data_IF_781057216919
#
_entry.id   IF_781057216919
#
_cell.length_a   1.000
_cell.length_b   1.000
_cell.length_c   1.000
_cell.angle_alpha   90.00
_cell.angle_beta   90.00
_cell.angle_gamma   90.00
#
_symmetry.space_group_name_H-M   'P 1'
#
loop_
_entity.id
_entity.type
_entity.pdbx_description
1 polymer ?
#
# COMPACT_ATOMS: atom_id res chain seq x y z
N UNK A 1 -17.24 -2.72 -14.47
CA UNK A 1 -16.26 -2.28 -15.12
C UNK A 1 -16.25 -1.45 -15.80
N UNK A 2 -17.00 -1.16 -16.69
CA UNK A 2 -17.49 -0.26 -17.48
C UNK A 2 -16.87 0.88 -17.19
N UNK A 3 -16.29 1.71 -17.48
CA UNK A 3 -16.29 3.27 -17.63
C UNK A 3 -15.28 4.14 -18.40
N UNK A 4 -15.03 5.67 -18.34
CA UNK A 4 -14.59 6.59 -18.93
C UNK A 4 -13.19 6.95 -18.64
N UNK A 5 -12.50 6.27 -17.73
CA UNK A 5 -11.25 6.49 -16.62
C UNK A 5 -9.84 6.08 -17.37
N UNK A 6 -9.36 7.32 -17.49
CA UNK A 6 -8.18 6.54 -18.73
C UNK A 6 -6.73 7.13 -17.81
N UNK A 7 -6.54 8.10 -17.31
CA UNK A 7 -5.22 7.67 -16.37
C UNK A 7 -5.57 7.23 -15.43
N UNK A 8 -4.83 6.04 -14.70
CA UNK A 8 -5.17 5.37 -13.92
C UNK A 8 -4.25 5.60 -13.01
N UNK A 9 -4.50 5.91 -11.00
CA UNK A 9 -3.07 5.91 -10.36
C UNK A 9 -2.88 4.39 -9.67
N UNK A 10 -1.94 4.26 -9.38
CA UNK A 10 -1.27 2.84 -8.86
C UNK A 10 -0.86 3.43 -7.24
N UNK A 11 -0.68 5.00 -7.15
CA UNK A 11 -0.61 5.18 -5.72
C UNK A 11 -1.90 6.07 -5.68
N UNK A 12 -2.98 5.93 -4.77
CA UNK A 12 -4.15 6.49 -4.71
C UNK A 12 -3.40 8.30 -4.60
N UNK A 13 -4.67 9.10 -5.83
CA UNK A 13 -4.55 10.23 -5.33
C UNK A 13 -5.32 10.56 -3.81
N UNK A 14 -5.74 10.39 -2.95
CA UNK A 14 -6.26 10.86 -1.57
C UNK A 14 -5.21 10.53 -0.54
N UNK A 15 -3.98 9.66 -1.00
CA UNK A 15 -2.93 9.40 -0.21
C UNK A 15 -2.04 10.59 -0.65
N UNK A 16 -1.77 11.01 -2.03
CA UNK A 16 -0.79 12.30 -2.46
C UNK A 16 -1.62 13.44 -2.03
N UNK A 17 -2.64 13.44 -1.94
CA UNK A 17 -3.19 14.91 -1.10
C UNK A 17 -3.02 14.89 0.18
N UNK A 18 -2.86 14.26 1.21
CA UNK A 18 -2.51 13.97 2.33
C UNK A 18 -1.13 14.50 2.55
N UNK A 19 -0.12 14.75 1.46
CA UNK A 19 1.07 15.00 1.66
C UNK A 19 1.30 16.32 0.67
N UNK A 20 -0.07 17.20 0.65
CA UNK A 20 -0.02 18.23 -0.84
C UNK A 20 0.84 19.98 0.07
N UNK A 21 1.08 20.11 -0.81
CA UNK A 21 2.30 21.54 -0.36
C UNK A 21 0.84 22.69 -0.19
N UNK A 22 0.11 22.57 -0.85
CA UNK A 22 -1.23 23.30 -0.90
C UNK A 22 -2.42 22.92 -0.82
N UNK A 23 -2.69 22.15 0.70
CA UNK A 23 -4.16 21.34 0.83
C UNK A 23 -5.37 22.18 0.96
N UNK A 24 -5.23 23.44 0.75
CA UNK A 24 -6.57 24.36 0.84
C UNK A 24 -6.62 24.73 -0.11
N UNK A 25 -6.64 24.36 -1.72
CA UNK A 25 -7.21 24.52 -2.99
C UNK A 25 -7.48 23.31 -3.27
N UNK A 26 -8.38 23.05 -4.67
CA UNK A 26 -8.86 22.47 -5.42
C UNK A 26 -8.06 21.80 -5.75
N UNK A 27 -9.03 20.62 -5.34
CA UNK A 27 -8.01 19.04 -5.56
C UNK A 27 -7.67 18.76 -7.05
N UNK A 28 -8.11 19.32 -8.03
CA UNK A 28 -7.22 19.53 -9.47
C UNK A 28 -6.02 20.10 -9.35
N UNK A 29 -5.73 21.31 -8.99
CA UNK A 29 -4.54 21.93 -8.81
C UNK A 29 -3.65 21.85 -7.55
N UNK A 30 -4.01 20.55 -6.76
CA UNK A 30 -3.02 20.28 -5.47
C UNK A 30 -1.76 19.56 -5.90
N UNK A 31 -0.55 19.96 -5.12
CA UNK A 31 0.61 19.36 -5.79
C UNK A 31 1.42 18.84 -4.89
N UNK A 32 2.88 17.83 -5.33
CA UNK A 32 3.31 17.55 -4.26
C UNK A 32 4.39 17.83 -4.98
N UNK A 33 5.67 17.97 -3.71
CA UNK A 33 6.71 17.98 -4.40
C UNK A 33 7.59 16.31 -4.80
N UNK A 34 8.13 16.51 -5.55
CA UNK A 34 9.13 14.84 -6.14
C UNK A 34 10.43 15.12 -6.10
N UNK A 35 11.34 14.33 -5.94
CA UNK A 35 12.47 13.97 -5.66
C UNK A 35 13.22 12.77 -6.39
N UNK A 36 13.99 13.36 -7.76
CA UNK A 36 14.42 11.79 -7.69
C UNK A 36 15.53 11.20 -7.02
N UNK A 37 16.08 9.96 -6.84
CA UNK A 37 17.09 9.19 -6.09
C UNK A 37 18.27 9.21 -6.87
N UNK A 38 19.40 10.30 -6.47
CA UNK A 38 20.54 10.23 -7.17
C UNK A 38 21.64 9.01 -6.54
N UNK A 39 21.51 9.03 -5.19
CA UNK A 39 22.56 7.83 -4.54
C UNK A 39 21.81 7.57 -3.19
N UNK A 40 20.68 6.04 -3.27
CA UNK A 40 20.16 5.01 -2.26
C UNK A 40 20.73 4.90 -0.92
N UNK A 41 22.24 4.58 -1.19
CA UNK A 41 22.92 4.05 0.09
C UNK A 41 23.66 5.40 1.03
N UNK A 42 23.75 6.87 0.13
CA UNK A 42 24.11 8.18 0.30
C UNK A 42 22.86 9.05 0.95
N UNK A 43 21.44 8.85 0.25
CA UNK A 43 20.58 9.59 0.59
C UNK A 43 20.70 11.00 -0.23
N UNK A 44 21.22 10.55 -1.07
CA UNK A 44 20.91 11.75 -2.01
C UNK A 44 19.88 12.03 -2.87
N UNK A 45 19.23 13.41 -2.92
CA UNK A 45 18.09 13.11 -3.51
C UNK A 45 18.22 14.50 -4.76
N UNK A 46 17.74 15.04 -5.72
CA UNK A 46 17.67 16.18 -6.60
C UNK A 46 16.11 16.22 -6.56
N UNK A 47 15.56 17.82 -6.16
CA UNK A 47 14.20 17.99 -6.27
C UNK A 47 14.01 18.32 -7.78
N UNK A 48 12.95 17.68 -8.37
CA UNK A 48 12.62 17.79 -9.44
C UNK A 48 11.96 18.90 -10.47
N UNK A 49 11.00 19.65 -9.03
CA UNK A 49 10.64 20.61 -9.82
C UNK A 49 10.23 21.77 -8.45
N UNK A 50 10.60 23.33 -8.73
CA UNK A 50 10.17 24.11 -7.34
C UNK A 50 8.78 24.45 -7.12
N UNK A 51 8.11 24.26 -8.25
CA UNK A 51 6.43 24.16 -8.24
C UNK A 51 5.62 23.02 -7.95
N UNK A 52 6.47 22.20 -7.69
CA UNK A 52 6.10 20.40 -7.76
C UNK A 52 5.48 20.00 -8.73
N UNK A 53 4.64 18.59 -8.24
CA UNK A 53 4.07 18.14 -9.39
C UNK A 53 2.64 17.96 -9.39
N UNK A 54 1.89 17.88 -10.21
CA UNK A 54 0.02 17.70 -10.04
C UNK A 54 0.18 16.18 -9.88
N UNK A 55 -0.99 16.25 -8.48
CA UNK A 55 -0.93 14.95 -8.25
C UNK A 55 -2.00 14.26 -8.97
N UNK A 56 -2.91 15.15 -9.51
CA UNK A 56 -3.88 14.35 -10.53
C UNK A 56 -3.10 13.77 -12.04
N UNK A 57 -2.27 13.76 -12.34
CA UNK A 57 -0.69 13.14 -13.33
C UNK A 57 0.27 12.65 -12.68
N UNK A 58 0.59 12.38 -11.46
CA UNK A 58 1.28 11.90 -10.90
C UNK A 58 1.03 10.70 -10.00
N UNK A 59 2.24 9.48 -10.11
CA UNK A 59 2.12 7.96 -9.96
C UNK A 59 0.53 7.40 -10.45
N UNK A 60 0.62 7.83 -12.04
CA UNK A 60 -0.33 7.60 -13.13
C UNK A 60 0.06 6.56 -13.96
N UNK A 61 -0.69 6.08 -14.77
CA UNK A 61 -0.07 6.02 -15.74
C UNK A 61 -1.68 5.46 -17.27
N UNK A 62 -1.88 5.74 -18.01
CA UNK A 62 -2.85 5.67 -18.90
C UNK A 62 -3.18 4.55 -19.41
N UNK A 63 -4.34 4.00 -19.21
CA UNK A 63 -5.10 2.58 -19.52
C UNK A 63 -4.21 1.35 -18.67
N UNK A 64 -3.68 1.72 -17.66
CA UNK A 64 -2.77 0.73 -16.99
C UNK A 64 -3.34 -0.35 -16.06
N UNK A 65 -4.58 -0.26 -16.18
CA UNK A 65 -5.52 -1.54 -15.31
C UNK A 65 -6.61 -1.72 -16.25
N UNK A 66 -6.96 -1.38 -18.08
CA UNK A 66 -7.83 -1.75 -18.81
C UNK A 66 -7.52 -2.71 -19.28
N UNK A 67 -8.24 -3.48 -19.76
CA UNK A 67 -8.47 -4.91 -20.25
C UNK A 67 -9.17 -5.02 -21.58
N UNK A 68 -10.40 -4.22 -21.46
CA UNK A 68 -11.01 -4.00 -23.17
C UNK A 68 -11.56 -2.90 -23.84
N UNK A 69 -11.08 -2.32 -24.70
CA UNK A 69 -11.64 -1.21 -25.12
C UNK A 69 -12.91 -1.29 -26.14
N UNK A 70 -13.91 -0.61 -25.64
CA UNK A 70 -15.08 -0.51 -26.31
C UNK A 70 -15.28 0.47 -27.33
N UNK A 71 -15.26 1.34 -27.39
CA UNK A 71 -14.47 2.38 -28.19
C UNK A 71 -13.76 3.15 -27.57
N UNK A 72 -13.54 4.62 -28.19
CA UNK A 72 -12.63 5.54 -28.27
C UNK A 72 -12.59 6.00 -26.23
N UNK A 73 -13.95 6.60 -25.71
CA UNK A 73 -13.99 7.00 -24.75
C UNK A 73 -14.57 5.55 -23.74
N UNK A 74 -15.14 4.48 -23.50
CA UNK A 74 -15.44 3.28 -23.08
C UNK A 74 -14.68 2.47 -23.18
N UNK A 75 -13.78 1.83 -21.77
CA UNK A 75 -12.94 0.70 -21.48
C UNK A 75 -13.56 -0.29 -20.20
N UNK A 76 -12.94 -1.45 -20.54
CA UNK A 76 -13.33 -2.28 -19.12
C UNK A 76 -12.23 -2.00 -18.24
N UNK A 77 -12.24 -1.73 -17.37
CA UNK A 77 -10.79 -2.05 -16.37
C UNK A 77 -11.24 -1.80 -14.77
N UNK A 78 -10.24 -2.08 -13.57
CA UNK A 78 -10.53 -2.51 -12.75
C UNK A 78 -10.22 -0.98 -11.27
N UNK A 79 -10.80 0.01 -12.46
CA UNK A 79 -10.56 1.20 -11.18
C UNK A 79 -11.90 1.72 -10.03
N UNK A 80 -13.05 1.23 -10.12
CA UNK A 80 -14.44 0.88 -9.94
C UNK A 80 -13.82 0.30 -8.43
N UNK A 81 -13.20 -0.96 -8.79
CA UNK A 81 -12.56 -1.71 -7.52
C UNK A 81 -12.04 -1.20 -6.85
N UNK A 82 -10.98 -0.27 -7.37
CA UNK A 82 -10.17 0.03 -6.44
C UNK A 82 -10.53 1.04 -5.45
N UNK A 83 -11.34 1.90 -5.67
CA UNK A 83 -12.38 3.08 -5.54
C UNK A 83 -13.37 2.63 -4.59
N UNK A 84 -13.70 1.45 -4.07
CA UNK A 84 -14.30 0.65 -3.05
C UNK A 84 -13.27 1.58 -1.71
N UNK A 85 -11.99 0.84 -1.74
CA UNK A 85 -10.66 1.02 -0.82
C UNK A 85 -10.67 2.52 -0.43
N UNK A 86 -10.09 3.28 -1.65
CA UNK A 86 -9.54 4.49 -1.98
C UNK A 86 -10.51 5.50 -1.46
N UNK A 87 -11.77 5.45 -1.41
CA UNK A 87 -12.75 6.75 -1.18
C UNK A 87 -13.14 7.15 0.19
N UNK A 88 -12.67 5.95 1.51
CA UNK A 88 -12.62 6.39 2.97
C UNK A 88 -11.22 6.52 3.03
N UNK A 89 -10.39 6.04 2.56
CA UNK A 89 -8.46 6.70 3.44
C UNK A 89 -8.29 7.84 4.16
N UNK A 90 -9.11 8.59 3.09
CA UNK A 90 -8.77 10.07 3.60
C UNK A 90 -9.57 10.55 4.88
N UNK A 91 -10.81 10.23 5.55
CA UNK A 91 -11.86 10.32 6.35
C UNK A 91 -11.02 9.45 7.62
N UNK A 92 -10.60 7.96 6.88
CA UNK A 92 -10.22 7.20 8.16
C UNK A 92 -9.27 7.80 8.96
N UNK A 93 -8.23 8.51 7.86
CA UNK A 93 -6.81 8.91 8.38
C UNK A 93 -6.71 9.90 9.23
N UNK A 94 -8.00 11.07 8.77
CA UNK A 94 -8.13 12.22 9.85
C UNK A 94 -8.89 11.23 11.01
N UNK A 95 -9.94 10.79 10.89
CA UNK A 95 -10.34 9.65 11.74
C UNK A 95 -9.23 9.33 13.08
N UNK A 96 -8.33 8.34 12.18
CA UNK A 96 -7.45 7.73 13.26
C UNK A 96 -6.47 9.02 14.07
N UNK A 97 -6.03 9.94 13.66
CA UNK A 97 -5.11 10.91 13.87
C UNK A 97 -6.08 11.81 14.73
N UNK A 98 -7.16 11.90 14.69
CA UNK A 98 -8.14 12.70 15.67
C UNK A 98 -8.18 11.94 16.91
N UNK A 99 -8.26 10.53 16.82
CA UNK A 99 -9.20 10.00 17.95
C UNK A 99 -7.68 9.31 19.11
N UNK A 100 -6.79 9.45 18.52
CA UNK A 100 -5.34 9.12 18.87
C UNK A 100 -5.01 10.41 19.47
N UNK A 101 -5.06 11.38 19.15
CA UNK A 101 -4.72 12.97 19.44
C UNK A 101 -5.41 13.25 20.66
N UNK A 102 -6.76 12.59 20.80
CA UNK A 102 -7.93 12.57 21.95
C UNK A 102 -7.92 10.98 23.03
N UNK A 103 -6.54 10.34 22.86
CA UNK A 103 -6.29 8.77 23.53
C UNK A 103 -8.11 8.12 23.48
N UNK A 104 -8.52 8.14 22.23
CA UNK A 104 -9.61 7.26 22.07
C UNK A 104 -9.11 5.88 21.67
N UNK A 105 -9.24 4.73 21.77
CA UNK A 105 -8.79 3.25 21.82
C UNK A 105 -10.15 2.89 20.59
N UNK A 106 -10.94 3.35 20.38
CA UNK A 106 -11.48 2.95 19.40
C UNK A 106 -11.06 2.65 18.02
N UNK A 107 -10.06 2.75 17.96
CA UNK A 107 -9.44 3.16 16.15
C UNK A 107 -9.33 1.76 15.38
N UNK A 108 -9.41 0.46 15.49
CA UNK A 108 -9.62 -1.14 15.16
C UNK A 108 -10.38 -0.49 13.74
N UNK A 109 -10.94 0.10 13.33
CA UNK A 109 -11.28 0.13 11.88
C UNK A 109 -11.15 0.72 11.28
N UNK A 110 -10.54 2.12 11.70
CA UNK A 110 -9.30 2.62 10.84
C UNK A 110 -7.99 2.13 10.50
N UNK A 111 -7.23 1.50 11.18
CA UNK A 111 -6.29 0.80 11.65
C UNK A 111 -6.42 -0.11 10.16
N UNK A 112 -7.34 -1.46 10.28
CA UNK A 112 -7.63 -2.11 9.36
C UNK A 112 -8.05 -1.81 7.91
N UNK A 113 -9.14 -0.43 7.70
CA UNK A 113 -9.37 -0.48 6.50
C UNK A 113 -8.20 0.85 5.86
N UNK A 114 -6.96 1.54 6.49
CA UNK A 114 -5.95 1.71 6.19
C UNK A 114 -5.19 0.87 5.41
N UNK A 115 -4.85 0.12 6.43
CA UNK A 115 -3.79 -1.45 5.94
C UNK A 115 -4.41 -1.93 4.77
N UNK A 116 -5.60 -2.57 4.51
CA UNK A 116 -6.15 -2.98 3.42
C UNK A 116 -6.03 -2.36 1.89
N UNK A 117 -6.34 -0.83 2.05
CA UNK A 117 -5.78 -0.17 0.87
C UNK A 117 -3.97 -0.03 0.76
N UNK A 118 -3.63 0.20 1.66
CA UNK A 118 -1.77 0.49 1.43
C UNK A 118 -1.37 -1.44 0.88
N UNK A 119 -2.23 -1.67 1.33
CA UNK A 119 -1.49 -3.21 0.91
C UNK A 119 -2.04 -3.46 -0.70
N UNK A 120 -3.27 -3.57 -0.78
CA UNK A 120 -3.66 -2.87 -2.22
C UNK A 120 -2.60 -2.02 -2.99
N UNK A 121 -2.35 -0.51 -2.69
CA UNK A 121 -1.94 0.07 -3.11
C UNK A 121 -0.14 -1.03 -4.05
N UNK A 122 0.17 -1.26 -2.68
CA UNK A 122 1.55 -2.52 -3.03
C UNK A 122 1.23 -3.41 -4.23
N UNK A 123 0.04 -4.06 -4.48
CA UNK A 123 -0.08 -5.21 -5.40
C UNK A 123 -0.50 -4.57 -6.60
N UNK A 124 -0.89 -3.29 -6.71
CA UNK A 124 -1.24 -2.75 -7.89
C UNK A 124 -0.15 -1.74 -8.17
N UNK A 125 1.03 -1.48 -7.31
CA UNK A 125 1.98 -0.66 -8.43
C UNK A 125 2.78 -1.39 -9.27
N UNK A 126 3.17 -0.80 -10.69
CA UNK A 126 4.14 -1.67 -11.69
C UNK A 126 4.81 -1.38 -11.11
N UNK A 127 5.72 -0.67 -10.26
CA UNK A 127 7.23 -0.96 -10.03
C UNK A 127 7.32 -2.21 -9.23
N UNK A 128 6.30 -2.79 -8.81
CA UNK A 128 6.01 -3.61 -7.65
C UNK A 128 5.83 -5.21 -8.44
N UNK A 129 5.16 -5.00 -9.49
CA UNK A 129 4.76 -6.42 -10.78
C UNK A 129 5.13 -8.23 -9.94
N UNK A 130 6.64 -7.49 -10.21
CA UNK A 130 7.77 -9.28 -9.73
C UNK A 130 7.07 -9.72 -8.46
N UNK A 131 7.42 -8.60 -7.34
CA UNK A 131 6.81 -8.60 -6.25
C UNK A 131 5.57 -9.20 -6.27
N UNK A 132 4.65 -8.92 -6.56
CA UNK A 132 3.00 -9.21 -6.76
C UNK A 132 3.00 -10.66 -7.24
N UNK A 133 3.73 -10.54 -8.14
CA UNK A 133 3.04 -12.04 -8.71
C UNK A 133 4.39 -13.33 -7.86
N UNK A 134 4.86 -13.01 -7.26
CA UNK A 134 5.65 -13.58 -6.35
C UNK A 134 4.72 -14.02 -4.88
N UNK A 135 4.17 -13.28 -4.64
CA UNK A 135 3.24 -12.75 -3.38
C UNK A 135 1.35 -13.65 -4.05
N UNK A 136 1.36 -13.23 -4.68
CA UNK A 136 -0.37 -13.36 -5.39
C UNK A 136 -0.52 -14.10 -6.77
N UNK A 137 0.32 -14.32 -7.25
CA UNK A 137 0.78 -14.67 -8.73
C UNK A 137 0.11 -15.59 -8.81
N UNK A 138 -0.20 -17.30 -8.17
CA UNK A 138 -0.68 -18.15 -8.41
C UNK A 138 -2.59 -18.05 -8.34
N UNK A 139 -3.09 -16.53 -7.79
CA UNK A 139 -4.35 -16.15 -8.60
C UNK A 139 -5.02 -16.19 -9.83
N UNK A 140 -3.69 -15.97 -10.61
CA UNK A 140 -3.64 -16.14 -12.05
C UNK A 140 -4.22 -17.34 -12.56
N UNK A 141 -3.96 -18.77 -11.79
CA UNK A 141 -4.32 -19.96 -12.10
C UNK A 141 -6.15 -20.56 -12.24
N UNK A 142 -6.76 -19.46 -11.60
CA UNK A 142 -7.89 -19.73 -10.83
C UNK A 142 -8.94 -19.03 -12.53
N UNK A 143 -10.37 -19.65 -12.10
CA UNK A 143 -11.11 -19.00 -12.79
C UNK A 143 -12.33 -18.66 -11.89
N UNK A 144 -13.02 -17.57 -12.37
CA UNK A 144 -14.39 -17.21 -11.86
C UNK A 144 -14.90 -18.84 -11.75
N UNK A 145 -15.75 -18.82 -10.80
CA UNK A 145 -17.00 -20.10 -10.69
C UNK A 145 -18.36 -19.09 -11.63
N UNK A 146 -19.11 -17.53 -11.80
CA UNK A 146 -19.73 -17.47 -12.15
C UNK A 146 -19.41 -17.35 -13.87
N UNK A 147 -19.89 -17.27 -14.53
CA UNK A 147 -19.68 -17.64 -15.51
C UNK A 147 -19.96 -16.22 -16.75
N UNK A 148 -20.53 -15.32 -15.73
CA UNK A 148 -20.23 -13.46 -16.80
C UNK A 148 -18.88 -13.55 -16.14
N UNK A 149 -18.40 -13.63 -15.09
CA UNK A 149 -17.00 -13.27 -14.41
C UNK A 149 -15.76 -13.97 -15.29
N UNK A 150 -16.41 -14.78 -15.45
CA UNK A 150 -15.02 -15.76 -16.15
C UNK A 150 -15.11 -15.39 -17.82
N UNK A 151 -16.09 -14.78 -18.32
CA UNK A 151 -15.93 -14.41 -19.30
C UNK A 151 -15.34 -12.99 -19.46
N UNK A 152 -15.21 -11.75 -18.61
CA UNK A 152 -14.96 -10.90 -18.25
C UNK A 152 -13.21 -11.26 -17.69
N UNK A 153 -12.77 -11.48 -17.32
CA UNK A 153 -11.93 -12.81 -16.86
C UNK A 153 -10.67 -12.64 -18.35
N UNK A 154 -11.15 -13.45 -19.13
CA UNK A 154 -10.69 -13.89 -20.16
C UNK A 154 -10.46 -13.06 -21.34
N UNK A 155 -11.34 -12.08 -21.14
CA UNK A 155 -10.62 -11.11 -21.84
C UNK A 155 -9.11 -10.84 -21.35
N UNK A 156 -8.64 -10.71 -20.57
CA UNK A 156 -7.35 -9.98 -20.16
C UNK A 156 -6.46 -11.10 -20.78
N UNK A 157 -6.83 -12.20 -21.54
CA UNK A 157 -5.60 -13.18 -22.21
C UNK A 157 -5.55 -12.35 -23.62
N UNK A 158 -6.90 -12.78 -23.78
CA UNK A 158 -7.35 -11.96 -25.85
C UNK A 158 -7.21 -10.56 -26.19
N UNK A 159 -7.05 -9.50 -24.86
CA UNK A 159 -6.64 -8.34 -25.03
C UNK A 159 -5.79 -7.71 -25.74
N UNK A 160 -5.25 -7.60 -26.75
CA UNK A 160 -3.90 -6.92 -27.20
C UNK A 160 -4.21 -5.63 -27.09
N UNK A 161 -3.74 -4.96 -25.80
CA UNK A 161 -3.70 -3.50 -25.25
C UNK A 161 -3.01 -2.72 -26.18
N UNK A 162 -3.17 -1.82 -26.99
CA UNK A 162 -2.58 -0.66 -27.66
C UNK A 162 -1.47 -0.55 -27.28
N UNK A 163 -1.72 -0.41 -26.19
CA UNK A 163 0.08 0.15 -25.31
C UNK A 163 0.68 -0.91 -24.37
N UNK A 164 0.29 -2.03 -24.56
CA UNK A 164 1.32 -2.98 -23.74
C UNK A 164 2.60 -2.82 -23.39
N UNK A 165 3.04 -2.83 -24.69
CA UNK A 165 4.71 -2.86 -25.50
C UNK A 165 5.12 -1.32 -24.44
N UNK A 166 4.74 -0.38 -24.48
CA UNK A 166 4.84 0.79 -23.84
C UNK A 166 4.48 1.31 -22.20
N UNK A 167 3.71 0.07 -21.71
CA UNK A 167 3.80 0.05 -20.49
C UNK A 167 4.42 -0.67 -19.84
N UNK A 168 4.85 -2.27 -20.43
CA UNK A 168 5.92 -2.89 -20.22
C UNK A 168 7.03 -2.74 -20.42
N UNK A 169 7.85 -2.16 -21.35
CA UNK A 169 8.70 -1.23 -21.52
C UNK A 169 8.91 -0.22 -20.03
N UNK A 170 8.03 0.61 -20.28
CA UNK A 170 8.47 1.70 -18.66
C UNK A 170 8.82 1.05 -17.27
N UNK A 171 8.02 0.00 -17.46
CA UNK A 171 7.95 -0.84 -15.84
C UNK A 171 9.03 -1.97 -16.02
N UNK A 172 9.64 -2.42 -16.65
CA UNK A 172 10.58 -3.86 -17.04
C UNK A 172 10.32 -4.94 -16.83
N UNK A 173 9.00 -5.24 -16.88
CA UNK A 173 7.88 -6.47 -17.32
C UNK A 173 7.66 -7.13 -18.77
N UNK A 174 7.73 -8.27 -19.07
CA UNK A 174 6.95 -8.94 -20.26
C UNK A 174 5.65 -8.32 -20.04
N UNK A 175 5.06 -8.51 -21.43
CA UNK A 175 3.86 -8.82 -22.02
C UNK A 175 2.76 -9.93 -20.77
N UNK A 176 3.66 -10.89 -20.65
CA UNK A 176 2.98 -11.96 -19.84
C UNK A 176 2.97 -11.71 -18.62
N UNK A 177 4.01 -11.26 -17.99
CA UNK A 177 3.98 -11.10 -16.45
C UNK A 177 3.22 -9.60 -16.28
N UNK A 178 2.96 -9.02 -17.17
CA UNK A 178 1.80 -7.79 -17.05
C UNK A 178 0.27 -8.67 -17.41
N UNK A 179 -0.01 -9.29 -18.27
CA UNK A 179 -1.18 -10.19 -18.28
C UNK A 179 -1.65 -10.73 -16.85
N UNK A 180 -0.18 -11.24 -16.43
CA UNK A 180 -0.45 -12.33 -15.09
C UNK A 180 -0.64 -11.59 -14.08
N UNK A 181 -0.38 -10.36 -13.99
CA UNK A 181 -0.09 -9.70 -13.01
C UNK A 181 -1.85 -8.79 -12.99
N UNK A 182 -2.48 -8.52 -14.09
CA UNK A 182 -3.69 -8.19 -14.12
C UNK A 182 -5.00 -9.26 -13.89
N UNK A 183 -4.50 -10.32 -14.24
CA UNK A 183 -4.98 -11.58 -13.79
C UNK A 183 -5.79 -12.04 -12.52
N UNK A 184 -4.53 -11.50 -11.51
CA UNK A 184 -4.43 -11.70 -10.40
C UNK A 184 -4.77 -10.48 -9.64
N UNK A 185 -4.67 -9.39 -10.15
CA UNK A 185 -5.64 -8.19 -9.46
C UNK A 185 -7.10 -8.47 -9.67
N UNK A 186 -7.45 -8.80 -10.77
CA UNK A 186 -8.83 -9.32 -10.97
C UNK A 186 -9.36 -10.38 -9.94
N UNK A 187 -8.63 -11.61 -9.88
CA UNK A 187 -8.97 -12.45 -9.11
C UNK A 187 -8.77 -11.94 -6.96
N UNK A 188 -7.87 -10.90 -7.10
CA UNK A 188 -8.12 -10.82 -5.44
C UNK A 188 -9.72 -9.67 -5.38
N UNK A 189 -9.48 -9.26 -6.27
CA UNK A 189 -11.01 -7.86 -5.88
C UNK A 189 -12.29 -7.91 -6.50
N UNK A 190 -12.28 -9.14 -7.57
CA UNK A 190 -13.82 -9.36 -8.13
C UNK A 190 -14.15 -10.15 -8.01
N UNK A 191 -14.25 -11.70 -7.86
CA UNK A 191 -15.13 -12.84 -7.71
C UNK A 191 -14.79 -12.80 -5.92
N UNK A 192 -16.15 -13.00 -4.84
CA UNK A 192 -16.21 -13.28 -4.10
C UNK A 192 -15.41 -15.00 -3.93
N UNK A 193 -15.23 -14.69 -2.52
CA UNK A 193 -14.44 -16.34 -2.29
C UNK A 193 -15.02 -16.75 -0.85
N UNK A 194 -15.44 -16.16 -0.11
CA UNK A 194 -16.76 -16.00 1.07
C UNK A 194 -17.59 -15.49 1.63
N UNK A 195 -19.09 -16.07 1.76
CA UNK A 195 -19.73 -15.14 2.15
C UNK A 195 -19.96 -13.59 1.62
N UNK A 196 -19.48 -13.61 0.21
CA UNK A 196 -19.23 -11.72 0.20
C UNK A 196 -18.28 -10.92 0.03
N UNK A 197 -17.12 -11.85 0.36
CA UNK A 197 -15.55 -11.46 0.73
C UNK A 197 -15.06 -11.86 -0.41
N UNK A 198 -14.29 -11.12 -0.63
CA UNK A 198 -13.08 -10.79 -2.24
C UNK A 198 -11.66 -11.30 -2.06
N UNK A 199 -10.95 -11.84 -2.26
CA UNK A 199 -9.52 -12.58 -1.81
C UNK A 199 -8.89 -11.43 -0.81
N UNK A 200 -8.83 -9.86 -1.19
CA UNK A 200 -8.25 -9.14 -0.32
C UNK A 200 -8.80 -8.99 1.06
N UNK A 201 -10.02 -9.24 1.08
CA UNK A 201 -10.68 -8.80 2.76
C UNK A 201 -10.21 -10.02 3.26
N UNK A 202 -10.52 -11.50 2.67
CA UNK A 202 -10.09 -12.33 3.31
C UNK A 202 -8.55 -12.58 3.86
N UNK A 203 -7.77 -12.08 3.02
CA UNK A 203 -6.21 -11.91 3.58
C UNK A 203 -6.35 -11.17 4.11
N UNK A 204 -7.08 -9.91 4.35
CA UNK A 204 -7.09 -9.07 5.24
C UNK A 204 -7.40 -9.77 7.10
N UNK A 205 -8.72 -9.99 6.96
CA UNK A 205 -9.37 -11.23 8.18
C UNK A 205 -7.78 -12.37 8.83
N UNK A 206 -7.30 -12.40 7.85
CA UNK A 206 -6.78 -13.70 8.10
C UNK A 206 -4.90 -13.02 8.84
N UNK A 207 -4.85 -11.57 8.74
CA UNK A 207 -3.88 -10.82 8.66
C UNK A 207 -4.23 -10.34 10.87
N UNK A 208 -5.45 -10.59 10.70
CA UNK A 208 -5.44 -9.46 12.33
C UNK A 208 -6.42 -10.26 12.90
N UNK A 209 -7.05 -11.56 12.77
CA UNK A 209 -8.17 -12.67 13.28
C UNK A 209 -7.47 -13.77 13.53
N UNK A 210 -6.38 -13.83 13.24
CA UNK A 210 -5.07 -15.26 13.41
C UNK A 210 -4.37 -14.86 14.95
N UNK A 211 -4.99 -15.79 15.21
CA UNK A 211 -5.30 -16.60 16.71
C UNK A 211 -3.44 -16.46 17.62
N UNK A 212 -2.91 -17.19 16.49
CA UNK A 212 -1.06 -17.55 16.70
C UNK A 212 -0.57 -16.38 16.63
N UNK A 213 -0.80 -15.17 16.09
CA UNK A 213 0.39 -13.99 15.66
C UNK A 213 -0.34 -12.79 16.64
N UNK A 214 0.70 -12.18 17.08
CA UNK A 214 0.81 -10.70 17.79
C UNK A 214 1.44 -9.78 16.86
N UNK A 215 0.21 -8.73 17.18
CA UNK A 215 0.20 -7.61 16.26
C UNK A 215 0.12 -6.29 17.18
N UNK A 216 1.67 -5.94 16.85
CA UNK A 216 2.10 -4.37 17.43
C UNK A 216 1.88 -3.51 15.74
N UNK A 217 1.13 -2.39 16.71
CA UNK A 217 1.38 -1.42 15.78
C UNK A 217 1.49 0.21 16.49
N UNK A 218 2.36 0.84 15.38
CA UNK A 218 3.19 2.17 15.91
C UNK A 218 2.40 3.25 15.31
N UNK A 219 2.00 4.32 15.16
CA UNK A 219 1.48 5.43 14.96
C UNK A 219 2.41 6.73 15.31
N UNK A 220 3.30 7.16 14.06
CA UNK A 220 4.26 7.89 14.71
C UNK A 220 3.98 9.56 14.41
N UNK A 221 3.94 10.64 15.06
CA UNK A 221 2.92 11.54 14.95
C UNK A 221 3.77 13.02 14.99
N UNK A 222 4.21 13.91 13.91
CA UNK A 222 4.88 15.24 14.39
C UNK A 222 4.58 16.35 14.56
N UNK A 223 3.98 17.38 15.14
CA UNK A 223 3.54 17.95 15.48
C UNK A 223 4.55 19.50 16.49
N UNK A 224 3.51 20.55 17.01
CA UNK A 224 3.94 21.41 17.20
C UNK A 224 5.18 21.98 16.73
N UNK A 225 6.40 22.11 17.51
CA UNK A 225 7.69 22.56 17.20
C UNK A 225 8.35 21.90 15.36
N UNK A 226 7.64 20.65 15.83
CA UNK A 226 8.14 19.88 14.50
C UNK A 226 7.20 19.25 13.46
N UNK A 227 6.34 20.62 13.02
CA UNK A 227 5.37 19.92 12.59
C UNK A 227 5.64 21.10 10.80
N UNK A 228 7.37 21.00 10.88
CA UNK A 228 8.04 21.14 9.74
C UNK A 228 8.43 20.34 9.26
N UNK A 229 8.79 19.04 10.08
CA UNK A 229 9.38 17.41 9.74
C UNK A 229 8.63 17.15 8.63
N UNK A 230 8.86 16.43 7.63
CA UNK A 230 7.85 15.84 7.10
C UNK A 230 7.94 14.34 6.82
N UNK A 231 7.57 13.76 6.71
CA UNK A 231 7.03 12.25 6.33
C UNK A 231 7.08 12.28 4.91
N UNK A 232 8.12 11.57 4.17
CA UNK A 232 7.89 11.54 2.79
C UNK A 232 6.81 10.39 2.50
N UNK A 233 6.76 10.06 1.52
CA UNK A 233 6.01 9.37 0.27
C UNK A 233 6.26 8.69 -0.72
N UNK A 234 6.83 7.65 -1.03
CA UNK A 234 7.21 6.44 -1.79
C UNK A 234 6.66 6.01 -3.39
N UNK A 235 7.25 6.39 -4.52
CA UNK A 235 6.83 5.51 -5.41
C UNK A 235 5.56 4.90 -5.43
N UNK A 236 6.46 3.81 -4.48
CA UNK A 236 5.70 2.34 -4.31
C UNK A 236 4.82 2.22 -3.55
N UNK A 237 4.62 3.33 -2.38
CA UNK A 237 3.82 3.42 -1.50
C UNK A 237 3.67 2.68 -0.21
N UNK A 238 5.20 1.98 -0.14
CA UNK A 238 5.64 1.43 1.29
C UNK A 238 7.04 1.12 1.75
N UNK A 239 7.64 0.59 2.48
CA UNK A 239 8.35 0.50 2.79
C UNK A 239 8.20 -1.17 4.01
N UNK A 240 9.42 -1.66 3.59
CA UNK A 240 8.87 -3.29 4.46
C UNK A 240 10.46 -3.01 5.28
N UNK A 241 10.59 -3.29 6.59
CA UNK A 241 11.48 -3.27 7.80
C UNK A 241 12.34 -4.52 7.68
N UNK A 242 11.64 -5.49 7.76
CA UNK A 242 11.18 -7.45 7.68
C UNK A 242 10.27 -7.76 6.94
N UNK A 243 10.65 -9.02 6.75
CA UNK A 243 9.92 -10.19 5.88
C UNK A 243 10.60 -11.46 6.39
N UNK A 244 10.28 -12.33 7.26
CA UNK A 244 10.38 -13.43 6.93
C UNK A 244 9.75 -14.24 7.46
N UNK A 245 9.31 -15.39 7.56
CA UNK A 245 8.71 -16.29 8.49
C UNK A 245 8.32 -16.14 9.83
N UNK A 246 8.79 -15.45 10.86
CA UNK A 246 8.56 -14.76 11.99
C UNK A 246 7.97 -13.43 12.37
N UNK A 247 8.44 -12.80 11.63
CA UNK A 247 8.33 -11.03 11.81
C UNK A 247 8.42 -10.35 10.36
N UNK A 248 6.80 -10.07 9.74
CA UNK A 248 6.78 -9.51 8.94
C UNK A 248 6.15 -7.44 9.58
N UNK A 249 6.92 -6.66 9.16
CA UNK A 249 6.72 -5.43 9.56
C UNK A 249 6.76 -4.55 7.85
N UNK A 250 5.49 -3.82 7.76
CA UNK A 250 5.46 -2.39 6.68
C UNK A 250 5.17 -1.40 7.57
N UNK A 251 5.89 -0.51 6.68
CA UNK A 251 5.52 1.17 7.06
C UNK A 251 5.27 1.65 5.96
N UNK A 252 3.87 2.57 5.96
CA UNK A 252 2.95 3.37 5.09
C UNK A 252 2.90 5.09 5.71
N UNK A 253 3.32 5.41 5.07
CA UNK A 253 3.02 6.94 4.75
C UNK A 253 1.29 7.60 5.29
N UNK A 254 0.44 7.85 6.71
CA UNK A 254 -0.30 8.53 6.12
C UNK A 254 -0.51 9.75 5.88
N UNK A 255 -0.05 10.74 6.18
CA UNK A 255 0.06 12.07 6.35
C UNK A 255 0.96 12.85 6.49
N UNK A 256 1.30 14.31 5.26
CA UNK A 256 2.79 15.16 5.71
C UNK A 256 3.32 14.75 6.79
N UNK A 257 2.69 14.48 8.27
CA UNK A 257 3.20 14.42 9.63
C UNK A 257 3.11 12.84 10.38
N UNK A 258 2.71 12.01 9.72
CA UNK A 258 2.51 10.95 10.72
C UNK A 258 2.48 9.50 9.32
N UNK A 259 3.25 8.72 9.90
CA UNK A 259 3.21 7.04 9.24
C UNK A 259 3.08 6.18 10.53
N UNK A 260 2.67 5.06 9.87
CA UNK A 260 1.97 3.81 10.57
C UNK A 260 2.73 2.37 10.22
N UNK A 261 3.53 2.39 11.70
CA UNK A 261 4.17 0.65 11.48
C UNK A 261 3.08 -0.37 11.79
N UNK A 262 3.09 -1.32 11.05
CA UNK A 262 2.54 -2.41 11.25
C UNK A 262 3.19 -3.53 11.42
N UNK A 263 3.57 -4.39 12.50
CA UNK A 263 4.19 -5.34 12.85
C UNK A 263 3.72 -6.72 13.27
N UNK A 264 3.67 -7.61 12.24
CA UNK A 264 2.49 -9.24 12.37
C UNK A 264 4.24 -10.16 12.79
N UNK A 265 3.86 -10.59 14.08
CA UNK A 265 4.54 -10.92 14.81
C UNK A 265 4.10 -13.04 14.72
N UNK A 266 4.70 -14.03 13.88
CA UNK A 266 4.53 -15.39 14.11
C UNK A 266 5.30 -15.78 15.71
N UNK A 267 4.24 -16.20 16.46
CA UNK A 267 4.61 -16.77 17.85
C UNK A 267 5.57 -17.78 17.61
N UNK A 268 5.01 -18.55 17.54
CA UNK A 268 5.95 -20.05 16.94
C UNK A 268 7.10 -19.56 16.35
N UNK A 269 7.40 -19.36 15.26
CA UNK A 269 8.33 -19.21 14.29
C UNK A 269 9.61 -18.49 15.22
N UNK A 270 8.92 -17.43 16.10
CA UNK A 270 9.76 -16.25 16.62
C UNK A 270 10.14 -17.23 17.95
N UNK A 271 9.42 -18.32 18.31
CA UNK A 271 9.92 -19.69 19.44
C UNK A 271 11.29 -20.09 19.23
N UNK A 272 10.44 -20.92 17.82
CA UNK A 272 11.46 -21.90 17.07
C UNK A 272 12.81 -21.43 16.64
N UNK A 273 12.89 -19.77 16.74
CA UNK A 273 14.23 -19.24 16.43
C UNK A 273 15.12 -18.76 17.69
N UNK A 274 14.51 -18.84 18.79
CA UNK A 274 15.34 -19.08 20.19
C UNK A 274 15.05 -19.90 20.88
N UNK A 275 14.87 -21.29 20.38
CA UNK A 275 15.02 -22.67 21.22
C UNK A 275 14.62 -23.55 20.21
N UNK A 276 15.29 -24.77 20.24
CA UNK A 276 14.76 -25.90 19.42
C UNK A 276 14.17 -27.09 20.65
N UNK A 277 13.91 -26.74 21.66
CA UNK A 277 13.08 -27.52 22.78
C UNK A 277 11.27 -26.92 22.90
N UNK A 278 10.98 -28.50 22.00
CA UNK A 278 9.41 -27.98 21.43
C UNK A 278 8.74 -28.01 23.11
N UNK A 279 8.77 -28.38 24.04
CA UNK A 279 8.36 -28.42 24.86
C UNK A 279 8.19 -27.42 25.76
N UNK A 280 9.55 -26.48 25.89
CA UNK A 280 9.29 -24.80 26.12
C UNK A 280 8.33 -24.19 25.05
N UNK A 281 8.57 -24.39 23.52
CA UNK A 281 7.70 -23.60 22.86
C UNK A 281 6.10 -24.21 22.92
N UNK A 282 5.91 -24.95 23.14
CA UNK A 282 4.68 -25.60 23.64
C UNK A 282 4.12 -24.86 24.88
N UNK A 283 5.08 -24.43 25.52
CA UNK A 283 4.72 -24.25 26.94
C UNK A 283 4.21 -22.14 26.64
N UNK A 284 5.04 -21.63 26.10
CA UNK A 284 5.31 -20.66 25.82
C UNK A 284 3.96 -19.94 25.01
N UNK A 285 3.69 -21.01 24.07
CA UNK A 285 2.30 -20.93 23.14
C UNK A 285 1.21 -21.32 23.96
N UNK A 286 0.81 -22.05 24.63
CA UNK A 286 -0.06 -22.36 25.44
C UNK A 286 -0.35 -21.13 26.53
N UNK A 287 0.68 -20.22 26.90
CA UNK A 287 0.50 -19.22 27.98
C UNK A 287 -0.42 -18.13 27.05
N UNK A 288 -0.25 -18.23 25.49
CA UNK A 288 -1.33 -17.29 24.52
C UNK A 288 -2.27 -17.71 23.75
N UNK A 289 -2.36 -18.86 24.08
CA UNK A 289 -3.61 -19.44 22.87
C UNK A 289 -4.89 -19.39 23.66
N UNK A 290 -5.29 -19.03 24.94
CA UNK A 290 -6.43 -18.40 25.26
C UNK A 290 -6.44 -16.87 25.40
N UNK A 291 -5.94 -16.17 24.45
CA UNK A 291 -5.42 -14.65 24.51
C UNK A 291 -6.20 -14.80 22.94
N UNK A 292 -7.42 -13.72 22.92
CA UNK A 292 -7.68 -13.17 21.62
C UNK A 292 -6.45 -12.34 21.15
N UNK A 293 -6.41 -11.91 19.93
CA UNK A 293 -5.45 -11.36 19.01
C UNK A 293 -5.53 -10.16 19.69
N UNK A 294 -4.47 -9.43 20.66
CA UNK A 294 -4.25 -8.42 21.30
C UNK A 294 -3.93 -7.18 20.14
N UNK A 295 -4.82 -6.78 19.50
CA UNK A 295 -4.02 -5.28 19.02
C UNK A 295 -3.47 -4.03 19.76
N UNK A 296 -2.20 -4.45 19.79
CA UNK A 296 -1.10 -3.52 20.88
C UNK A 296 -1.00 -1.95 19.82
N UNK A 297 -1.30 -1.11 20.02
CA UNK A 297 -1.42 0.32 19.06
C UNK A 297 -0.35 1.13 20.52
N UNK A 298 0.73 1.33 20.09
CA UNK A 298 1.20 2.77 20.69
C UNK A 298 1.66 3.81 19.85
N UNK A 299 1.37 4.85 20.52
CA UNK A 299 1.70 5.99 19.73
C UNK A 299 3.10 6.85 19.87
N UNK A 300 3.98 7.29 19.04
CA UNK A 300 4.99 7.89 19.01
C UNK A 300 5.04 9.53 18.83
N UNK A 301 5.43 10.15 19.40
CA UNK A 301 5.08 11.54 19.59
C UNK A 301 6.52 12.27 19.47
N UNK A 302 6.85 12.79 17.85
CA UNK A 302 8.04 14.08 17.87
C UNK A 302 9.42 12.83 17.86
N UNK A 303 8.91 11.74 17.66
CA UNK A 303 10.55 10.85 17.43
C UNK A 303 11.16 10.98 16.17
N UNK A 304 12.41 12.43 16.12
CA UNK A 304 12.93 12.88 15.25
C UNK A 304 14.11 11.68 14.46
N UNK A 305 14.41 10.64 15.48
CA UNK A 305 15.23 9.79 15.32
C UNK A 305 14.59 8.56 14.44
N UNK A 306 13.78 8.12 14.86
CA UNK A 306 12.35 7.48 14.17
C UNK A 306 12.02 7.70 12.81
N UNK A 307 11.75 9.27 12.52
CA UNK A 307 11.60 9.89 11.33
C UNK A 307 12.64 9.89 10.33
N UNK A 308 13.53 10.15 11.12
CA UNK A 308 15.23 10.39 9.89
C UNK A 308 15.29 9.14 9.49
N UNK A 309 14.95 7.59 10.14
CA UNK A 309 14.73 6.48 9.64
C UNK A 309 13.63 6.11 8.98
N UNK A 310 12.96 6.20 8.95
CA UNK A 310 11.46 6.15 7.95
C UNK A 310 11.58 6.68 6.54
N UNK A 311 12.39 8.10 6.75
CA UNK A 311 12.54 8.49 5.29
C UNK A 311 13.67 8.25 4.91
N UNK A 312 14.85 7.46 5.54
CA UNK A 312 16.15 6.85 4.97
C UNK A 312 15.99 5.80 4.70
N UNK A 313 14.64 4.85 4.91
CA UNK A 313 14.34 3.30 4.35
C UNK A 313 12.95 3.92 3.12
N UNK A 314 12.95 4.41 2.96
CA UNK A 314 12.11 4.86 2.32
C UNK A 314 12.66 5.46 0.98
N UNK A 315 13.55 6.39 0.79
CA UNK A 315 14.54 6.57 -0.52
C UNK A 315 14.88 5.12 -0.47
N UNK A 316 15.73 4.40 -0.07
CA UNK A 316 16.40 3.27 -0.07
C UNK A 316 15.81 2.37 -0.70
N UNK A 317 14.42 2.05 -0.53
CA UNK A 317 13.30 1.12 -0.73
C UNK A 317 12.26 1.58 -2.14
N UNK A 318 12.41 2.95 -2.31
CA UNK A 318 11.65 3.58 -3.66
C UNK A 318 11.99 2.69 -4.68
N UNK A 319 11.49 2.81 -5.59
CA UNK A 319 12.04 2.76 -7.41
C UNK A 319 13.32 3.94 -7.79
N UNK A 320 12.65 4.98 -8.24
CA UNK A 320 13.34 6.06 -8.76
C UNK A 320 12.93 7.39 -7.54
N UNK A 321 11.72 7.88 -7.47
CA UNK A 321 11.36 8.67 -6.57
C UNK A 321 10.74 9.26 -5.50
N UNK A 322 10.94 9.60 -4.55
CA UNK A 322 10.13 10.00 -3.29
C UNK A 322 9.37 11.56 -3.29
N UNK A 323 8.23 10.99 -2.39
CA UNK A 323 7.79 12.68 -2.71
C UNK A 323 7.36 13.17 -1.24
N UNK A 324 7.26 14.22 -0.89
CA UNK A 324 7.22 15.03 0.05
C UNK A 324 6.01 16.58 -0.15
N UNK A 325 5.85 17.27 1.31
CA UNK A 325 4.96 18.00 0.85
C UNK A 325 5.87 19.40 1.50
N UNK A 326 7.27 19.54 1.61
CA UNK A 326 8.55 20.37 1.57
C UNK A 326 9.59 20.23 0.47
N UNK A 327 10.01 21.46 0.33
CA UNK A 327 11.65 21.31 -0.50
C UNK A 327 12.65 20.89 0.25
N UNK A 328 12.81 20.53 1.41
CA UNK A 328 13.89 19.82 2.06
C UNK A 328 13.53 18.90 3.23
N UNK A 329 13.95 17.75 2.77
CA UNK A 329 13.70 16.36 3.41
C UNK A 329 14.08 16.63 4.73
N UNK A 330 13.56 15.63 5.82
CA UNK A 330 14.64 15.68 6.64
C UNK A 330 15.01 14.39 6.97
N UNK A 331 15.97 14.56 7.66
CA UNK A 331 17.02 13.29 8.02
C UNK A 331 18.06 12.53 7.19
N UNK A 332 18.47 13.69 5.87
CA UNK A 332 19.52 13.52 5.32
C UNK A 332 20.58 14.19 5.34
#
# INVERSE_FOLDING_TARGET
MQNVTRNHHFVAQVEQRLNAINPSISKKNQRIYSFHIKDREAYKLDLLSENGEKIEDNLSFDDLFSFEMLNENQRLNLEKAFGVYENNVGKLTESLLNKVNDNNDDIKNEILEIFALKLLNTFRNPYCIKKTLNTIGLLSNYYPANVELKELYEKIDGFNHPKAEDITSNFGVSVEEYKKWMKSLFMLLIPPIDENMNAIEVLMKSFFENNKSNINIFISTYTGEHIDKHVLLSDRGFTVISEDKALTTYEFNLTSNAFITYCFADMRSMACKYTTNNTLVESLLSMQENKTSILNVKVLKNDLELLSRYNNNLIYQSFNNVYCKSKQVYGL
#
